data_IF_482514461498
#
_entry.id   IF_482514461498
#
_cell.length_a   1.000
_cell.length_b   1.000
_cell.length_c   1.000
_cell.angle_alpha   90.00
_cell.angle_beta   90.00
_cell.angle_gamma   90.00
#
_symmetry.space_group_name_H-M   'P 1'
#
loop_
_entity.id
_entity.type
_entity.pdbx_description
1 polymer ?
#
# COMPACT_ATOMS: atom_id res chain seq x y z
N UNK A 1 -12.41 -2.67 -36.93
CA UNK A 1 -13.51 -2.55 -37.94
C UNK A 1 -13.52 -3.61 -38.41
N UNK A 2 -12.25 -4.98 -38.05
CA UNK A 2 -12.93 -5.99 -38.81
C UNK A 2 -13.65 -7.30 -38.06
N UNK A 3 -14.35 -6.88 -36.55
CA UNK A 3 -15.33 -7.83 -35.98
C UNK A 3 -16.73 -7.38 -36.48
N UNK A 4 -17.14 -6.58 -36.60
CA UNK A 4 -18.53 -6.37 -37.50
C UNK A 4 -18.99 -6.80 -38.68
N UNK A 5 -18.06 -7.05 -39.35
CA UNK A 5 -18.20 -7.91 -40.63
C UNK A 5 -18.14 -9.37 -40.39
N UNK A 6 -17.66 -9.71 -39.49
CA UNK A 6 -17.85 -11.61 -39.17
C UNK A 6 -19.26 -11.96 -38.47
N UNK A 7 -19.66 -10.45 -38.38
CA UNK A 7 -21.44 -10.96 -37.42
C UNK A 7 -22.75 -10.80 -38.56
N UNK A 8 -21.82 -10.18 -39.71
CA UNK A 8 -22.75 -10.02 -40.70
C UNK A 8 -23.09 -10.76 -41.77
N UNK A 9 -21.94 -11.81 -41.47
CA UNK A 9 -21.39 -13.27 -42.14
C UNK A 9 -22.60 -14.40 -41.38
N UNK A 10 -22.20 -14.62 -40.20
CA UNK A 10 -22.52 -15.33 -39.07
C UNK A 10 -24.35 -15.10 -39.07
N UNK A 11 -24.61 -14.01 -39.23
CA UNK A 11 -26.40 -14.25 -39.31
C UNK A 11 -26.45 -14.12 -40.22
N UNK A 12 -26.27 -14.03 -41.99
CA UNK A 12 -26.69 -14.66 -43.32
C UNK A 12 -26.68 -16.17 -42.83
N UNK A 13 -25.51 -16.85 -42.78
CA UNK A 13 -25.09 -18.16 -42.47
C UNK A 13 -26.39 -18.86 -41.81
N UNK A 14 -26.66 -18.36 -40.48
CA UNK A 14 -27.95 -19.02 -39.67
C UNK A 14 -28.98 -19.03 -40.24
N UNK A 15 -29.51 -17.62 -40.75
CA UNK A 15 -30.57 -17.90 -41.99
C UNK A 15 -30.51 -18.87 -43.06
N UNK A 16 -29.71 -19.02 -43.70
CA UNK A 16 -29.20 -19.88 -44.96
C UNK A 16 -29.61 -21.36 -44.27
N UNK A 17 -28.76 -21.40 -43.33
CA UNK A 17 -28.84 -23.49 -42.22
C UNK A 17 -30.40 -23.35 -42.27
N UNK A 18 -31.32 -22.29 -41.10
CA UNK A 18 -32.77 -22.48 -40.72
C UNK A 18 -33.73 -22.43 -42.09
N UNK A 19 -33.47 -21.67 -43.49
CA UNK A 19 -34.15 -21.92 -44.62
C UNK A 19 -34.10 -23.59 -45.42
N UNK A 20 -32.83 -23.72 -45.01
CA UNK A 20 -32.45 -25.11 -45.68
C UNK A 20 -33.02 -26.26 -44.71
N UNK A 21 -33.09 -26.10 -43.49
CA UNK A 21 -33.85 -26.77 -42.53
C UNK A 21 -34.73 -26.96 -42.64
N UNK A 22 -35.71 -25.86 -42.58
CA UNK A 22 -37.10 -25.83 -43.17
C UNK A 22 -37.66 -26.40 -44.38
N UNK A 23 -36.72 -26.58 -45.29
CA UNK A 23 -37.60 -26.78 -46.66
C UNK A 23 -37.05 -28.59 -46.42
N UNK A 24 -35.85 -29.27 -46.35
CA UNK A 24 -35.40 -30.47 -45.85
C UNK A 24 -36.65 -31.07 -45.00
N UNK A 25 -37.06 -30.27 -43.28
CA UNK A 25 -38.27 -31.12 -42.89
C UNK A 25 -39.55 -30.82 -43.23
N UNK A 26 -39.66 -30.40 -44.09
CA UNK A 26 -41.38 -30.18 -44.78
C UNK A 26 -40.99 -31.14 -45.81
N UNK A 27 -40.43 -31.55 -46.30
CA UNK A 27 -40.03 -32.63 -47.50
C UNK A 27 -40.25 -34.01 -46.79
N UNK A 28 -39.99 -34.01 -45.49
CA UNK A 28 -39.55 -35.34 -45.03
C UNK A 28 -40.54 -35.58 -43.87
N UNK A 29 -41.35 -34.48 -43.16
CA UNK A 29 -42.19 -34.55 -42.05
C UNK A 29 -43.53 -33.78 -42.45
N UNK A 30 -43.62 -33.14 -43.40
CA UNK A 30 -44.79 -32.67 -43.85
C UNK A 30 -44.98 -30.77 -43.09
N UNK A 31 -46.29 -30.29 -43.57
CA UNK A 31 -45.93 -29.17 -42.76
C UNK A 31 -45.97 -28.93 -41.75
N UNK A 32 -46.76 -29.69 -40.38
CA UNK A 32 -46.34 -30.05 -39.06
C UNK A 32 -44.35 -29.74 -38.79
N UNK A 33 -44.21 -30.48 -39.30
CA UNK A 33 -42.42 -30.48 -38.98
C UNK A 33 -41.62 -29.32 -39.46
N UNK A 34 -42.38 -28.61 -40.26
CA UNK A 34 -41.53 -27.66 -40.80
C UNK A 34 -42.04 -26.34 -39.80
N UNK A 35 -42.98 -26.11 -39.38
CA UNK A 35 -43.48 -25.24 -37.94
C UNK A 35 -42.76 -25.81 -37.28
N UNK A 36 -42.35 -26.60 -36.70
CA UNK A 36 -41.63 -27.46 -35.36
C UNK A 36 -40.40 -26.78 -35.85
N UNK A 37 -39.82 -26.93 -36.54
CA UNK A 37 -38.42 -26.40 -37.33
C UNK A 37 -37.60 -25.18 -37.28
N UNK A 38 -39.17 -24.17 -37.68
CA UNK A 38 -38.86 -23.04 -37.53
C UNK A 38 -39.03 -21.85 -36.07
N UNK A 39 -39.92 -23.05 -35.08
CA UNK A 39 -39.70 -22.05 -33.98
C UNK A 39 -38.64 -22.92 -33.14
N UNK A 40 -38.07 -23.78 -33.48
CA UNK A 40 -37.09 -24.42 -32.82
C UNK A 40 -35.81 -23.85 -33.24
N UNK A 41 -35.24 -23.54 -34.49
CA UNK A 41 -35.06 -21.96 -35.07
C UNK A 41 -35.11 -20.78 -34.49
N UNK A 42 -36.09 -20.65 -34.20
CA UNK A 42 -36.18 -19.08 -33.86
C UNK A 42 -36.11 -19.13 -32.33
N UNK A 43 -36.45 -19.92 -31.37
CA UNK A 43 -35.83 -20.35 -29.83
C UNK A 43 -34.72 -20.22 -30.08
N UNK A 44 -33.71 -20.72 -30.37
CA UNK A 44 -32.23 -21.34 -30.44
C UNK A 44 -31.54 -19.64 -31.08
N UNK A 45 -32.58 -19.04 -32.24
CA UNK A 45 -31.50 -17.94 -32.58
C UNK A 45 -31.57 -16.90 -31.43
N UNK A 46 -33.01 -16.30 -30.85
CA UNK A 46 -33.46 -16.01 -29.46
C UNK A 46 -32.72 -16.14 -28.38
N UNK A 47 -32.08 -17.62 -27.81
CA UNK A 47 -31.04 -18.00 -27.09
C UNK A 47 -29.67 -17.78 -27.51
N UNK A 48 -29.10 -17.40 -28.35
CA UNK A 48 -27.94 -17.20 -29.07
C UNK A 48 -27.59 -15.81 -28.96
N UNK A 49 -28.64 -14.85 -29.06
CA UNK A 49 -28.38 -13.70 -29.13
C UNK A 49 -28.14 -12.85 -27.56
N UNK A 50 -29.63 -13.33 -26.84
CA UNK A 50 -29.01 -13.49 -25.26
C UNK A 50 -27.99 -14.05 -24.74
N UNK A 51 -27.42 -15.03 -24.92
CA UNK A 51 -26.07 -15.92 -24.33
C UNK A 51 -24.77 -14.70 -25.35
N UNK A 52 -24.68 -14.28 -26.62
CA UNK A 52 -24.18 -13.52 -26.90
C UNK A 52 -23.94 -11.53 -26.21
N UNK A 53 -25.03 -11.18 -26.08
CA UNK A 53 -25.14 -9.86 -25.43
C UNK A 53 -25.14 -10.04 -23.80
N UNK A 54 -24.94 -11.31 -23.40
CA UNK A 54 -25.11 -11.46 -21.45
C UNK A 54 -22.81 -11.58 -22.11
N UNK A 55 -22.96 -12.19 -22.80
CA UNK A 55 -21.15 -12.40 -22.62
C UNK A 55 -20.16 -11.21 -23.30
N UNK A 56 -21.31 -10.44 -24.40
CA UNK A 56 -20.61 -8.77 -24.60
C UNK A 56 -20.66 -7.78 -23.36
N UNK A 57 -21.77 -7.51 -22.58
CA UNK A 57 -22.00 -7.18 -21.43
C UNK A 57 -20.84 -7.38 -19.99
N UNK A 58 -20.69 -8.57 -19.90
CA UNK A 58 -19.24 -9.22 -19.39
C UNK A 58 -18.46 -9.09 -19.97
N UNK A 59 -17.59 -9.06 -21.07
CA UNK A 59 -16.83 -8.46 -21.54
C UNK A 59 -16.50 -7.11 -21.38
N UNK A 60 -17.33 -5.88 -21.85
CA UNK A 60 -17.12 -4.67 -21.50
C UNK A 60 -17.05 -4.19 -19.72
N UNK A 61 -17.99 -4.26 -18.89
CA UNK A 61 -17.77 -4.74 -17.78
C UNK A 61 -16.30 -4.70 -17.18
N UNK A 62 -15.79 -6.31 -17.41
CA UNK A 62 -14.41 -7.00 -17.16
C UNK A 62 -13.20 -5.76 -17.82
N UNK A 63 -13.41 -5.35 -18.72
CA UNK A 63 -12.70 -4.68 -19.17
C UNK A 63 -12.72 -3.40 -18.50
N UNK A 64 -13.92 -2.52 -17.86
CA UNK A 64 -14.17 -1.33 -17.33
C UNK A 64 -13.41 -1.45 -15.99
N UNK A 65 -13.43 -3.13 -15.18
CA UNK A 65 -13.34 -3.14 -14.09
C UNK A 65 -11.26 -2.93 -14.08
N UNK A 66 -10.58 -3.50 -15.38
CA UNK A 66 -9.33 -3.65 -15.31
C UNK A 66 -9.20 -1.93 -15.73
N UNK A 67 -9.60 -1.05 -16.29
CA UNK A 67 -9.52 -0.22 -16.61
C UNK A 67 -9.18 0.78 -15.44
N UNK A 68 -10.39 0.54 -14.53
CA UNK A 68 -10.77 1.28 -13.03
C UNK A 68 -9.22 0.62 -12.10
N UNK A 69 -8.95 -0.68 -12.24
CA UNK A 69 -7.71 -0.98 -11.60
C UNK A 69 -6.84 -0.30 -11.96
N UNK A 70 -6.36 -0.12 -13.12
CA UNK A 70 -5.35 0.63 -13.78
C UNK A 70 -4.79 1.84 -13.36
N UNK A 71 -5.93 2.92 -13.66
CA UNK A 71 -6.10 4.02 -13.06
C UNK A 71 -6.24 4.70 -11.46
N UNK A 72 -6.91 3.26 -10.44
CA UNK A 72 -6.52 3.34 -8.94
C UNK A 72 -4.87 3.07 -8.98
N UNK A 73 -4.31 1.70 -9.99
CA UNK A 73 -2.73 1.95 -9.43
C UNK A 73 -2.18 2.91 -10.09
N UNK A 74 -2.49 3.62 -10.69
CA UNK A 74 -2.01 5.05 -11.33
C UNK A 74 -1.54 6.30 -10.24
N UNK A 75 -3.20 5.86 -9.34
CA UNK A 75 -3.40 6.83 -8.66
C UNK A 75 -2.55 6.85 -6.97
N UNK A 76 -2.29 5.38 -7.16
CA UNK A 76 -1.66 4.98 -5.61
C UNK A 76 -0.25 4.91 -5.86
N UNK A 77 0.41 5.37 -6.87
CA UNK A 77 1.87 5.97 -7.52
C UNK A 77 2.03 7.58 -7.64
N UNK A 78 0.89 8.41 -7.78
CA UNK A 78 0.84 9.40 -8.20
C UNK A 78 0.49 10.41 -7.28
N UNK A 79 -0.42 10.00 -6.84
CA UNK A 79 -1.17 10.59 -5.50
C UNK A 79 -0.38 10.42 -4.06
N UNK A 80 0.61 11.56 -3.30
CA UNK A 80 1.33 11.53 -2.13
C UNK A 80 0.17 11.87 -0.83
N UNK A 81 -0.38 10.71 -0.24
CA UNK A 81 -1.06 10.87 0.46
C UNK A 81 -0.32 9.81 2.02
N UNK A 82 -0.70 10.27 3.14
CA UNK A 82 -0.95 9.47 3.86
C UNK A 82 -2.26 9.56 4.87
N UNK A 83 -2.89 8.23 5.14
CA UNK A 83 -4.41 7.95 5.55
C UNK A 83 -4.34 7.70 6.75
N UNK A 84 -4.95 7.94 7.63
CA UNK A 84 -5.53 7.06 8.88
C UNK A 84 -5.71 5.70 8.88
N UNK A 85 -4.77 4.51 9.91
CA UNK A 85 -4.53 3.01 9.28
C UNK A 85 -6.01 2.89 10.13
N UNK A 86 -6.67 3.41 10.64
CA UNK A 86 -8.13 2.95 11.13
C UNK A 86 -8.76 3.25 10.44
N UNK A 87 -8.73 3.42 9.16
CA UNK A 87 -9.75 3.95 7.91
C UNK A 87 -9.76 1.72 7.44
N UNK A 88 -11.42 1.58 6.81
CA UNK A 88 -11.27 0.51 6.17
C UNK A 88 -11.10 0.12 4.91
N UNK A 89 -10.83 -0.60 4.32
CA UNK A 89 -10.52 -1.18 2.70
C UNK A 89 -11.12 0.12 2.30
N UNK A 90 -12.44 -0.48 2.02
CA UNK A 90 -13.91 0.63 1.57
C UNK A 90 -13.67 1.86 1.56
N UNK A 91 -12.81 2.13 2.76
CA UNK A 91 -12.91 3.89 3.12
C UNK A 91 -11.82 4.48 2.19
N UNK A 92 -10.33 3.60 2.49
CA UNK A 92 -9.43 3.71 1.52
C UNK A 92 -9.52 3.39 0.14
N UNK A 93 -10.65 2.57 -0.85
CA UNK A 93 -10.69 2.46 -2.05
C UNK A 93 -11.55 4.17 -2.52
N UNK A 94 -12.45 4.43 -1.72
CA UNK A 94 -13.24 5.42 -1.59
C UNK A 94 -12.65 7.02 -1.76
N UNK A 95 -11.06 6.73 -0.67
CA UNK A 95 -10.03 7.92 -1.14
C UNK A 95 -9.58 7.81 -2.52
N UNK A 96 -9.18 7.08 -2.65
CA UNK A 96 -8.18 6.39 -4.40
C UNK A 96 -9.42 6.89 -5.26
N UNK A 97 -10.66 6.66 -5.35
CA UNK A 97 -11.36 6.92 -6.51
C UNK A 97 -11.91 8.66 -6.43
N UNK A 98 -11.80 9.13 -5.56
CA UNK A 98 -11.93 10.54 -5.64
C UNK A 98 -10.80 11.60 -5.98
N UNK A 99 -9.70 10.78 -6.51
CA UNK A 99 -8.68 11.40 -7.43
C UNK A 99 -8.91 10.88 -8.70
N UNK A 100 -9.84 9.80 -8.91
CA UNK A 100 -9.84 9.31 -10.31
C UNK A 100 -10.89 10.08 -11.08
N UNK A 101 -10.74 11.23 -11.74
CA UNK A 101 -11.06 12.49 -12.47
C UNK A 101 -12.42 11.47 -13.24
N UNK A 102 -12.66 10.68 -13.65
CA UNK A 102 -14.10 10.35 -14.28
C UNK A 102 -14.97 9.39 -13.39
N UNK A 103 -14.33 9.14 -12.26
CA UNK A 103 -15.07 9.05 -11.13
C UNK A 103 -15.98 10.25 -10.71
N UNK A 104 -16.31 10.97 -10.54
CA UNK A 104 -16.83 12.02 -10.08
C UNK A 104 -17.20 12.11 -8.37
N UNK A 105 -16.16 11.93 -8.16
CA UNK A 105 -16.87 11.65 -6.69
C UNK A 105 -16.19 12.76 -5.85
N UNK A 106 -17.13 13.14 -4.51
CA UNK A 106 -16.35 14.35 -3.82
C UNK A 106 -15.41 14.24 -3.61
N UNK A 107 -14.49 15.80 -3.59
CA UNK A 107 -13.37 15.88 -3.94
C UNK A 107 -12.42 15.77 -2.51
N UNK A 108 -12.37 14.72 -2.39
CA UNK A 108 -11.62 14.19 -1.30
C UNK A 108 -12.57 13.91 0.18
N UNK A 109 -13.28 12.73 0.31
CA UNK A 109 -13.76 12.02 1.15
C UNK A 109 -13.02 12.11 2.36
N UNK A 110 -13.59 12.27 3.44
CA UNK A 110 -12.65 11.87 4.99
C UNK A 110 -11.63 12.71 4.84
N UNK A 111 -11.60 14.53 4.79
CA UNK A 111 -10.90 14.78 4.78
C UNK A 111 -9.75 15.43 5.65
N UNK A 112 -10.70 15.04 7.33
CA UNK A 112 -10.16 15.02 8.36
C UNK A 112 -9.33 13.79 8.53
N UNK A 113 -9.35 12.56 7.81
CA UNK A 113 -8.79 11.37 8.02
C UNK A 113 -7.76 10.90 6.73
N UNK A 114 -7.69 11.85 6.22
CA UNK A 114 -6.15 12.39 4.98
C UNK A 114 -5.26 13.50 4.96
N UNK A 115 -4.19 13.16 5.04
CA UNK A 115 -3.07 14.61 4.73
C UNK A 115 -2.11 13.98 3.13
N UNK A 116 -2.45 15.17 2.53
CA UNK A 116 -1.96 15.23 1.24
C UNK A 116 -0.67 16.04 1.33
N UNK A 117 0.44 15.06 1.52
CA UNK A 117 1.65 15.83 1.22
C UNK A 117 2.18 16.78 0.76
N UNK A 118 1.45 16.88 -0.78
CA UNK A 118 1.67 18.41 -1.41
C UNK A 118 1.36 19.43 -0.94
N UNK A 119 0.41 19.34 0.01
CA UNK A 119 -0.02 20.70 0.74
C UNK A 119 0.58 21.00 2.24
N UNK A 120 1.65 20.21 2.47
CA UNK A 120 2.61 20.68 3.37
C UNK A 120 3.60 21.00 3.32
N UNK A 121 4.33 22.09 3.93
CA UNK A 121 4.86 23.18 3.84
C UNK A 121 6.24 22.04 3.68
N UNK A 122 7.70 22.87 2.90
CA UNK A 122 8.76 22.25 2.43
C UNK A 122 9.64 21.21 3.43
N UNK A 123 9.92 22.01 4.72
CA UNK A 123 10.28 21.63 5.93
C UNK A 123 9.14 20.45 6.80
N UNK A 124 8.23 20.50 6.78
CA UNK A 124 7.25 19.63 7.32
C UNK A 124 7.14 18.10 5.89
N UNK A 125 7.12 18.70 5.15
CA UNK A 125 7.47 17.09 4.06
C UNK A 125 8.60 16.79 4.58
N UNK A 126 10.03 17.10 4.57
CA UNK A 126 11.06 16.64 5.11
C UNK A 126 10.96 15.68 6.26
N UNK A 127 10.47 16.74 7.14
CA UNK A 127 10.31 15.55 8.35
C UNK A 127 9.66 14.57 8.28
N UNK A 128 8.46 14.51 7.59
CA UNK A 128 7.58 13.28 7.19
C UNK A 128 8.09 12.45 6.32
N UNK A 129 9.02 12.44 5.21
CA UNK A 129 10.17 11.64 4.76
C UNK A 129 11.15 10.98 5.80
N UNK A 130 11.61 12.07 6.55
CA UNK A 130 12.27 11.05 7.53
C UNK A 130 11.79 10.29 8.09
N UNK A 131 10.46 10.28 8.91
CA UNK A 131 9.91 9.74 9.36
C UNK A 131 9.53 8.24 8.88
N UNK A 132 9.14 8.60 7.33
CA UNK A 132 8.36 7.58 6.46
C UNK A 132 9.87 6.65 6.11
N UNK A 133 11.14 7.13 6.15
CA UNK A 133 12.07 6.60 5.62
C UNK A 133 13.01 5.38 7.33
N UNK A 134 12.56 6.13 8.50
CA UNK A 134 12.97 4.99 9.20
C UNK A 134 12.28 4.14 9.67
N UNK A 135 10.77 4.36 9.13
CA UNK A 135 9.66 3.08 9.81
C UNK A 135 10.20 2.31 8.21
N UNK A 136 10.17 2.78 7.03
CA UNK A 136 10.61 1.57 5.87
C UNK A 136 11.86 0.77 6.48
N UNK A 137 13.19 1.50 6.85
CA UNK A 137 14.03 0.52 7.43
C UNK A 137 13.79 -0.31 8.12
N UNK A 138 12.66 -0.26 9.30
CA UNK A 138 12.46 -1.67 10.10
C UNK A 138 11.70 -2.22 9.38
N UNK A 139 10.64 -1.87 8.66
CA UNK A 139 9.94 -3.26 8.01
C UNK A 139 10.93 -3.47 6.56
N UNK A 140 11.71 -3.47 6.46
CA UNK A 140 12.80 -4.11 5.46
C UNK A 140 13.85 -5.17 5.95
N UNK A 141 14.22 -4.69 7.26
CA UNK A 141 15.44 -5.56 7.58
C UNK A 141 14.52 -7.11 7.74
N UNK A 142 16.09 -7.72 7.90
CA UNK A 142 15.33 -9.57 8.27
C UNK A 142 14.91 -9.53 9.43
N UNK A 143 15.60 -8.83 10.95
CA UNK A 143 14.82 -9.28 12.21
C UNK A 143 13.18 -8.97 12.23
N UNK A 144 12.56 -7.84 10.98
CA UNK A 144 11.21 -7.66 11.56
C UNK A 144 10.80 -8.70 10.72
N UNK A 145 11.34 -9.01 9.21
CA UNK A 145 10.68 -10.29 8.35
C UNK A 145 10.27 -11.76 9.13
N UNK A 146 11.77 -11.98 10.52
CA UNK A 146 11.91 -13.20 10.97
C UNK A 146 11.28 -13.24 12.42
N UNK A 147 10.31 -12.00 12.49
CA UNK A 147 9.42 -12.02 13.71
C UNK A 147 10.75 -12.21 15.21
N UNK A 148 11.64 -11.40 15.04
CA UNK A 148 12.26 -11.63 16.18
C UNK A 148 12.17 -10.53 16.78
N UNK A 149 11.25 -8.90 16.41
CA UNK A 149 10.89 -8.06 16.86
C UNK A 149 9.47 -8.16 17.10
N UNK A 150 9.13 -7.57 18.29
CA UNK A 150 7.09 -7.52 17.89
C UNK A 150 6.61 -6.92 16.77
N UNK A 151 6.84 -8.13 15.89
CA UNK A 151 5.97 -7.64 14.70
C UNK A 151 4.57 -7.02 14.55
N UNK A 152 3.66 -7.58 15.48
CA UNK A 152 2.02 -7.40 15.62
C UNK A 152 2.13 -6.18 16.48
N UNK A 153 3.15 -5.35 17.02
CA UNK A 153 3.26 -4.00 17.65
C UNK A 153 3.56 -3.45 16.63
N UNK A 154 4.55 -3.41 16.04
CA UNK A 154 4.95 -2.62 14.55
C UNK A 154 4.07 -2.49 13.54
N UNK A 155 3.20 -3.35 13.41
CA UNK A 155 2.45 -3.13 12.15
C UNK A 155 1.01 -2.21 12.45
N UNK A 156 1.07 -2.09 13.70
CA UNK A 156 0.09 -1.56 14.17
C UNK A 156 0.40 0.07 14.59
N UNK A 157 1.57 -0.23 15.45
CA UNK A 157 2.30 1.43 16.13
C UNK A 157 3.32 1.83 14.66
N UNK A 158 3.59 1.82 14.10
CA UNK A 158 4.21 2.16 12.89
C UNK A 158 3.57 3.05 11.75
N UNK A 159 2.54 2.36 11.42
CA UNK A 159 1.62 3.21 10.45
C UNK A 159 0.59 4.06 11.16
N UNK A 160 0.46 4.17 12.61
CA UNK A 160 -0.35 5.03 13.62
C UNK A 160 0.71 6.14 13.92
N UNK A 161 1.83 5.84 14.00
CA UNK A 161 3.06 7.13 14.37
C UNK A 161 2.96 8.24 13.08
N UNK A 162 3.47 7.45 11.85
CA UNK A 162 3.57 8.01 10.84
C UNK A 162 1.93 8.98 10.23
N UNK A 163 0.84 8.31 10.53
CA UNK A 163 -0.31 9.31 10.75
C UNK A 163 -0.31 10.48 11.61
N UNK A 164 0.16 10.28 12.44
CA UNK A 164 0.33 11.32 13.67
C UNK A 164 0.98 12.45 13.53
N UNK A 165 2.34 11.81 13.24
CA UNK A 165 2.62 12.82 12.29
C UNK A 165 2.75 14.24 11.50
N UNK A 166 1.69 13.08 10.39
CA UNK A 166 1.83 13.52 9.13
C UNK A 166 0.50 14.65 9.42
N UNK A 167 -0.38 14.23 10.61
CA UNK A 167 -1.63 14.67 11.10
C UNK A 167 -1.32 16.81 11.55
N UNK A 168 0.10 16.37 12.80
CA UNK A 168 0.50 17.53 13.08
C UNK A 168 1.08 18.75 12.30
N UNK A 169 2.20 18.02 11.60
CA UNK A 169 2.26 18.88 10.09
C UNK A 169 1.75 19.08 9.32
N UNK A 170 0.35 18.87 8.68
CA UNK A 170 -0.32 19.61 8.46
C UNK A 170 -1.07 20.61 8.94
N UNK A 171 -1.56 20.92 10.85
CA UNK A 171 -1.91 21.49 11.40
C UNK A 171 -0.93 22.67 11.69
N UNK A 172 0.73 22.37 11.76
CA UNK A 172 1.76 23.38 11.77
C UNK A 172 1.53 23.96 10.37
N UNK A 173 1.62 23.19 9.40
CA UNK A 173 1.70 24.11 7.67
C UNK A 173 0.58 25.19 7.77
N UNK A 174 -0.47 24.80 8.04
CA UNK A 174 -1.36 25.29 8.20
C UNK A 174 -1.76 27.11 9.24
N UNK A 175 -1.21 26.87 9.90
CA UNK A 175 -1.09 27.54 11.43
C UNK A 175 0.09 28.71 10.68
N UNK A 176 1.82 27.79 10.30
CA UNK A 176 2.54 28.95 9.67
C UNK A 176 1.88 30.43 8.62
N UNK A 177 1.10 29.26 7.66
CA UNK A 177 0.80 30.41 6.64
C UNK A 177 -0.77 31.32 6.84
N UNK A 178 -1.67 30.88 7.85
CA UNK A 178 -2.05 31.99 8.58
C UNK A 178 -1.27 32.62 8.94
N UNK A 179 -0.21 32.70 9.75
CA UNK A 179 0.80 34.06 10.80
C UNK A 179 1.35 34.40 9.37
N UNK A 180 1.51 33.79 8.52
CA UNK A 180 2.78 34.68 7.38
C UNK A 180 1.78 35.26 6.52
N UNK A 181 -0.21 35.39 6.49
CA UNK A 181 -0.88 36.17 6.27
C UNK A 181 -1.22 36.81 7.15
N UNK A 182 -1.08 36.99 8.27
CA UNK A 182 -1.09 38.20 9.37
C UNK A 182 0.00 38.98 9.21
N UNK A 183 0.95 38.50 9.00
CA UNK A 183 2.19 39.70 8.94
C UNK A 183 2.33 40.41 7.95
N UNK A 184 1.58 39.90 6.92
CA UNK A 184 1.88 40.46 5.69
C UNK A 184 1.00 42.25 5.66
N UNK A 185 0.03 42.10 6.42
CA UNK A 185 -0.57 43.26 6.85
C UNK A 185 0.02 44.67 7.67
N UNK A 186 -0.50 45.19 7.99
CA UNK A 186 0.19 46.45 8.76
C UNK A 186 0.41 45.55 10.30
N UNK A 187 2.01 45.82 10.46
CA UNK A 187 1.93 45.33 11.62
C UNK A 187 2.08 46.34 12.72
N UNK A 188 0.87 46.22 14.24
CA UNK A 188 0.77 47.05 15.00
C UNK A 188 1.89 46.18 15.81
N UNK A 189 2.10 47.24 16.96
CA UNK A 189 2.65 46.66 18.35
C UNK A 189 1.54 45.48 19.13
N UNK A 190 0.51 45.76 19.02
CA UNK A 190 -0.63 45.08 19.60
C UNK A 190 -0.93 43.75 18.99
N UNK A 191 -0.87 43.53 17.81
CA UNK A 191 -0.67 42.23 17.17
C UNK A 191 0.39 41.96 17.05
N UNK A 192 1.58 42.69 17.59
CA UNK A 192 3.00 41.62 17.61
C UNK A 192 3.21 40.66 18.86
N UNK A 193 2.24 41.23 20.12
CA UNK A 193 2.06 41.05 21.02
C UNK A 193 1.27 39.52 21.16
N UNK A 194 0.36 40.12 20.39
CA UNK A 194 -0.69 38.74 20.89
C UNK A 194 -0.37 37.57 19.88
N UNK A 195 0.39 37.49 18.27
CA UNK A 195 1.36 36.67 17.81
C UNK A 195 2.67 35.88 18.49
N UNK A 196 3.27 36.48 18.94
CA UNK A 196 4.53 35.87 19.85
C UNK A 196 4.40 34.71 20.87
N UNK A 197 3.08 34.82 21.74
CA UNK A 197 3.13 33.39 22.33
C UNK A 197 2.42 32.14 21.24
N UNK A 198 1.98 32.20 20.18
CA UNK A 198 1.20 31.95 19.23
C UNK A 198 2.48 30.99 18.66
N UNK A 199 3.35 32.29 18.03
CA UNK A 199 4.86 31.36 17.60
C UNK A 199 5.25 30.41 18.18
N UNK A 200 5.38 31.14 19.52
CA UNK A 200 6.00 30.15 20.56
C UNK A 200 5.67 29.07 20.47
N UNK A 201 4.53 28.98 20.34
CA UNK A 201 3.51 27.40 20.63
C UNK A 201 4.07 26.92 19.53
N UNK A 202 3.93 27.25 18.61
CA UNK A 202 4.15 26.85 17.04
C UNK A 202 5.26 26.40 17.03
N UNK A 203 6.63 26.55 17.50
CA UNK A 203 7.99 26.51 17.55
C UNK A 203 8.14 25.01 18.70
N UNK A 204 7.39 25.11 19.98
CA UNK A 204 7.44 23.82 20.50
C UNK A 204 7.04 22.63 19.71
N UNK A 205 5.66 23.15 19.37
CA UNK A 205 5.03 21.91 18.50
C UNK A 205 5.68 21.40 17.36
N UNK A 206 6.67 22.06 16.76
CA UNK A 206 7.43 21.71 15.72
C UNK A 206 8.76 20.58 16.18
N UNK A 207 9.07 21.55 16.98
CA UNK A 207 10.50 20.65 18.02
C UNK A 207 9.68 19.30 18.51
N UNK A 208 8.75 19.29 19.39
CA UNK A 208 7.86 17.87 19.92
C UNK A 208 7.86 16.59 18.36
N UNK A 209 7.41 17.47 17.55
CA UNK A 209 7.59 16.41 16.69
C UNK A 209 8.38 15.87 15.93
N UNK A 210 9.32 16.92 15.64
CA UNK A 210 10.82 16.56 15.40
C UNK A 210 11.62 15.80 16.54
N UNK A 211 11.73 15.86 17.98
CA UNK A 211 12.22 14.90 18.55
C UNK A 211 11.55 13.70 18.32
N UNK A 212 10.06 13.34 17.88
CA UNK A 212 9.56 12.27 17.86
C UNK A 212 9.79 11.58 16.89
N UNK A 213 9.85 12.20 15.54
CA UNK A 213 10.84 11.42 14.45
C UNK A 213 12.37 10.94 15.00
N UNK A 214 13.15 11.69 15.28
CA UNK A 214 14.29 11.21 15.97
C UNK A 214 14.34 10.09 16.75
N UNK A 215 13.30 9.95 17.37
CA UNK A 215 12.76 8.46 18.17
C UNK A 215 12.57 7.70 17.15
N UNK A 216 11.55 7.66 16.19
CA UNK A 216 11.84 6.86 15.37
C UNK A 216 12.89 6.37 14.65
N UNK A 217 13.86 7.50 14.16
CA UNK A 217 15.20 7.16 13.64
C UNK A 217 16.10 6.52 14.47
N UNK A 218 16.23 7.07 15.94
CA UNK A 218 17.11 6.16 16.74
C UNK A 218 16.30 4.67 16.92
N UNK A 219 15.22 4.19 16.89
CA UNK A 219 14.70 3.32 16.93
C UNK A 219 14.74 2.27 15.56
N UNK A 220 14.93 2.63 14.47
CA UNK A 220 14.80 2.17 13.28
C UNK A 220 16.69 2.08 13.31
N UNK A 221 17.88 2.92 13.66
CA UNK A 221 19.30 2.48 14.09
C UNK A 221 19.52 1.11 15.08
N UNK A 222 18.46 1.30 15.91
CA UNK A 222 18.68 -0.51 17.16
C UNK A 222 17.82 -1.45 16.22
N UNK A 223 16.97 -1.21 15.17
CA UNK A 223 16.76 -2.49 14.21
C UNK A 223 17.89 -2.73 13.25
N UNK A 224 18.65 -1.54 12.92
CA UNK A 224 19.89 -1.65 11.65
C UNK A 224 20.81 -2.88 12.30
N UNK A 225 21.06 -2.37 13.76
CA UNK A 225 21.99 -2.72 14.40
C UNK A 225 21.98 -4.81 14.87
N UNK A 226 20.72 -4.46 15.12
CA UNK A 226 20.06 -5.98 15.30
C UNK A 226 20.33 -6.86 13.45
N UNK A 227 19.89 -6.68 13.08
CA UNK A 227 19.96 -6.57 11.15
C UNK A 227 21.43 -7.33 10.69
N UNK A 228 22.43 -6.23 11.37
CA UNK A 228 23.60 -6.70 11.11
C UNK A 228 24.22 -7.80 12.13
N UNK A 229 23.90 -7.62 13.36
CA UNK A 229 24.07 -9.14 13.60
C UNK A 229 23.90 -10.33 13.77
N UNK A 230 22.33 -10.54 13.18
CA UNK A 230 21.66 -11.20 12.33
C UNK A 230 22.30 -11.80 11.08
N UNK A 231 22.57 -11.15 10.13
CA UNK A 231 23.90 -11.11 8.97
C UNK A 231 24.84 -11.76 9.67
N UNK A 232 25.57 -11.21 10.47
CA UNK A 232 27.28 -11.95 11.10
C UNK A 232 26.59 -13.64 11.44
N UNK A 233 25.93 -13.63 12.21
CA UNK A 233 25.54 -14.37 12.61
C UNK A 233 25.27 -16.09 11.61
N UNK A 234 24.13 -15.34 10.68
CA UNK A 234 23.97 -16.41 9.19
C UNK A 234 24.99 -16.48 8.41
N UNK A 235 26.12 -15.72 8.31
CA UNK A 235 27.90 -16.07 8.11
C UNK A 235 28.47 -17.13 8.83
N UNK A 236 28.34 -17.46 10.25
CA UNK A 236 28.75 -18.25 10.40
C UNK A 236 28.05 -19.39 10.39
N UNK A 237 26.61 -19.86 10.33
CA UNK A 237 26.20 -20.90 10.26
C UNK A 237 26.79 -21.46 8.79
N UNK A 238 27.28 -21.22 7.86
CA UNK A 238 27.96 -21.72 6.69
C UNK A 238 29.13 -22.42 7.33
N UNK A 239 30.12 -22.31 8.89
CA UNK A 239 31.11 -22.85 9.08
C UNK A 239 31.19 -24.07 9.06
N UNK A 240 30.08 -24.98 8.82
CA UNK A 240 30.26 -26.64 9.26
C UNK A 240 31.07 -27.17 8.17
N UNK A 241 31.83 -26.25 6.88
CA UNK A 241 32.60 -26.49 6.18
C UNK A 241 33.92 -26.31 6.76
N UNK A 242 34.10 -25.83 7.55
CA UNK A 242 35.26 -25.37 8.36
C UNK A 242 35.11 -26.47 9.79
N UNK A 243 34.39 -26.38 10.15
CA UNK A 243 34.23 -27.21 11.44
C UNK A 243 34.53 -28.93 11.07
N UNK A 244 34.27 -29.53 9.98
CA UNK A 244 34.50 -30.32 9.21
C UNK A 244 36.00 -30.54 8.44
N UNK A 245 36.80 -29.83 8.24
CA UNK A 245 37.86 -29.53 7.84
C UNK A 245 39.13 -29.59 9.10
N UNK A 246 38.48 -28.42 10.12
CA UNK A 246 39.39 -28.54 10.99
C UNK A 246 39.30 -29.83 12.61
N UNK A 247 38.44 -30.39 11.62
CA UNK A 247 38.13 -31.93 12.44
C UNK A 247 38.34 -32.97 11.58
N UNK A 248 39.32 -32.54 10.48
CA UNK A 248 40.18 -33.47 9.65
C UNK A 248 41.43 -33.34 9.99
N UNK A 249 42.02 -32.02 10.49
CA UNK A 249 43.29 -31.84 11.35
C UNK A 249 43.83 -31.94 12.03
N UNK A 250 42.61 -32.07 13.10
CA UNK A 250 42.49 -32.73 14.45
C UNK A 250 43.40 -30.97 15.38
N UNK A 251 42.52 -30.27 14.69
CA UNK A 251 42.56 -28.86 15.59
C UNK A 251 42.00 -28.54 16.58
N UNK A 252 42.01 -28.96 17.55
CA UNK A 252 41.64 -28.71 18.85
C UNK A 252 40.92 -27.11 19.34
N UNK A 253 42.47 -26.81 19.08
CA UNK A 253 42.18 -25.28 19.14
C UNK A 253 41.41 -24.14 18.08
N UNK A 254 41.68 -24.80 16.63
CA UNK A 254 40.86 -23.84 16.05
C UNK A 254 38.96 -23.97 15.80
N UNK A 255 38.83 -25.50 16.52
CA UNK A 255 37.15 -25.96 16.65
C UNK A 255 37.32 -25.14 18.17
N UNK A 256 37.72 -25.09 18.92
CA UNK A 256 37.28 -23.83 20.53
C UNK A 256 37.33 -22.39 19.86
N UNK A 257 38.34 -22.02 19.24
CA UNK A 257 38.23 -20.48 18.93
C UNK A 257 36.93 -20.41 17.87
N UNK A 258 36.42 -21.39 16.74
CA UNK A 258 35.33 -21.17 16.37
C UNK A 258 34.04 -21.25 17.02
N UNK A 259 34.26 -22.44 17.95
CA UNK A 259 33.33 -22.31 18.91
C UNK A 259 32.78 -20.79 19.60
N UNK A 260 33.70 -20.68 20.35
CA UNK A 260 34.07 -19.19 21.06
C UNK A 260 33.51 -18.04 20.12
N UNK A 261 34.08 -18.06 18.94
CA UNK A 261 33.43 -16.86 17.73
C UNK A 261 31.90 -17.03 17.87
N UNK A 262 31.34 -18.36 17.85
CA UNK A 262 29.85 -18.09 17.59
C UNK A 262 28.78 -18.18 18.70
N UNK A 263 29.65 -18.29 20.09
CA UNK A 263 28.95 -18.10 21.10
C UNK A 263 28.94 -16.74 21.30
N UNK A 264 29.42 -15.65 20.90
CA UNK A 264 30.18 -14.53 21.45
C UNK A 264 29.02 -13.39 20.13
N UNK A 265 28.84 -14.17 19.13
CA UNK A 265 28.05 -13.55 18.30
C UNK A 265 26.54 -13.91 18.67
N UNK A 266 26.03 -15.04 18.64
CA UNK A 266 24.70 -15.11 19.38
C UNK A 266 24.27 -14.44 20.51
N UNK A 267 24.93 -14.12 21.83
CA UNK A 267 25.26 -13.52 22.59
C UNK A 267 24.70 -11.57 22.17
N UNK A 268 25.41 -11.34 20.92
CA UNK A 268 25.52 -9.82 20.39
C UNK A 268 24.16 -9.97 19.89
N UNK A 269 23.81 -11.03 18.63
CA UNK A 269 22.38 -11.10 18.18
C UNK A 269 21.05 -10.64 19.76
N UNK A 270 21.37 -11.69 20.40
CA UNK A 270 20.76 -11.20 21.65
C UNK A 270 20.46 -10.05 22.23
N UNK A 271 21.46 -9.49 22.63
CA UNK A 271 21.79 -8.44 23.38
C UNK A 271 21.04 -7.23 22.32
N UNK A 272 21.42 -7.09 20.86
CA UNK A 272 20.87 -6.21 19.99
C UNK A 272 19.33 -6.14 20.06
N UNK A 273 18.87 -7.34 19.60
CA UNK A 273 17.25 -7.73 19.41
C UNK A 273 16.68 -7.10 21.11
N UNK A 274 17.31 -7.57 21.90
CA UNK A 274 16.60 -6.82 22.65
C UNK A 274 16.36 -5.40 23.20
N UNK A 275 17.46 -4.81 22.96
CA UNK A 275 18.18 -3.29 22.86
C UNK A 275 17.04 -2.39 21.86
N UNK A 276 16.66 -3.20 20.78
CA UNK A 276 15.83 -2.84 19.59
C UNK A 276 14.49 -2.95 20.49
N UNK A 277 13.94 -4.26 21.23
CA UNK A 277 12.64 -4.55 21.62
C UNK A 277 12.38 -3.17 22.36
N UNK A 278 13.01 -3.16 23.13
CA UNK A 278 13.15 -1.91 24.06
C UNK A 278 12.96 -0.41 23.79
N UNK A 279 13.42 0.15 22.98
CA UNK A 279 13.30 0.93 22.04
C UNK A 279 11.90 1.20 21.37
N UNK A 280 11.73 0.22 20.73
CA UNK A 280 10.23 0.04 20.19
C UNK A 280 9.42 0.07 21.32
N UNK A 281 9.46 -0.41 22.70
CA UNK A 281 8.65 0.07 23.50
C UNK A 281 8.14 1.27 23.92
N UNK A 282 9.11 1.71 24.19
CA UNK A 282 9.93 3.54 24.42
C UNK A 282 8.64 4.31 23.78
N UNK A 283 8.67 4.25 22.25
CA UNK A 283 8.02 4.62 20.92
C UNK A 283 6.55 4.29 21.67
N UNK A 284 6.02 3.17 22.23
CA UNK A 284 4.43 3.09 22.04
C UNK A 284 4.28 3.99 23.85
N UNK A 285 4.87 4.28 24.59
CA UNK A 285 4.66 4.27 25.98
C UNK A 285 4.59 6.21 25.74
N UNK A 286 5.30 6.59 24.84
CA UNK A 286 5.40 7.73 24.54
C UNK A 286 4.06 8.53 23.96
N UNK A 287 3.48 7.59 23.33
CA UNK A 287 1.42 7.65 23.51
C UNK A 287 0.42 8.29 24.45
N UNK A 288 1.30 7.76 25.20
CA UNK A 288 0.15 7.13 26.53
C UNK A 288 0.23 8.68 27.96
N UNK A 289 1.42 9.39 27.04
CA UNK A 289 1.76 10.91 28.24
C UNK A 289 1.30 12.01 27.50
#
# INVERSE_FOLDING_TARGET
MAKGCLYALLSVASAAAVLVGCLAMYVIAGPVGAVFTVLVGLVGLCAFIVAHDTMRRRSLTAEEARRLAQERDHVRRTVDFVADPALTEEQRLTIIDSFVPRLRVSRAPFRDRLVLVPELSPSARALLERARRAVMSVYTSQVMRRRLLDGLANEVLLPRQIWEIAMLLRVQTHLHQEQERAMRGLVTPELRAVLEPQQEALRRSVASVTARVERLERYARRVQEADAALRAREALDNNDKYRALLAHTDDDEGMRDLETHGAALEETLARSVSVAIEAGQTLSLDRQA
#
